data_IF_749804596973
#
_entry.id   IF_749804596973
#
_cell.length_a   1.000
_cell.length_b   1.000
_cell.length_c   1.000
_cell.angle_alpha   90.00
_cell.angle_beta   90.00
_cell.angle_gamma   90.00
#
_symmetry.space_group_name_H-M   'P 1'
#
loop_
_entity.id
_entity.type
_entity.pdbx_description
1 polymer ?
#
# COMPACT_ATOMS: atom_id res chain seq x y z
N UNK A 1 11.03 14.90 9.68
CA UNK A 1 11.17 15.41 8.56
C UNK A 1 9.90 14.12 7.50
N UNK A 2 9.37 14.49 6.92
CA UNK A 2 8.34 13.88 5.88
C UNK A 2 8.52 13.21 4.68
N UNK A 3 9.13 11.64 4.55
CA UNK A 3 9.60 11.47 3.58
C UNK A 3 8.28 11.29 2.42
N UNK A 4 8.51 11.67 1.29
CA UNK A 4 7.57 11.39 0.48
C UNK A 4 8.09 11.06 -0.69
N UNK A 5 6.65 10.46 -1.82
CA UNK A 5 7.10 9.40 -2.63
C UNK A 5 6.07 10.27 -4.01
N UNK A 6 6.71 10.31 -4.90
CA UNK A 6 6.33 10.89 -6.24
C UNK A 6 5.73 9.45 -7.02
N UNK A 7 4.23 9.25 -7.48
CA UNK A 7 3.44 8.31 -7.91
C UNK A 7 3.38 8.95 -9.34
N UNK A 8 2.80 8.35 -10.10
CA UNK A 8 1.98 8.91 -11.19
C UNK A 8 0.94 9.77 -11.23
N UNK A 9 0.49 9.81 -9.94
CA UNK A 9 -0.60 10.85 -9.70
C UNK A 9 -0.30 11.82 -9.20
N UNK A 10 0.74 12.01 -8.41
CA UNK A 10 1.28 13.25 -7.43
C UNK A 10 1.91 12.72 -7.14
N UNK A 11 2.35 13.56 -5.21
CA UNK A 11 3.19 13.62 -4.59
C UNK A 11 2.25 12.89 -3.27
N UNK A 12 3.04 12.09 -2.33
CA UNK A 12 2.06 11.76 -1.29
C UNK A 12 3.68 11.24 -0.36
N UNK A 13 2.88 11.33 1.19
CA UNK A 13 3.65 11.13 2.06
C UNK A 13 3.36 9.97 2.70
N UNK A 14 4.56 9.18 2.99
CA UNK A 14 5.32 7.80 3.63
C UNK A 14 3.82 8.00 4.59
N UNK A 15 3.51 8.63 5.68
CA UNK A 15 3.18 8.08 6.53
C UNK A 15 3.64 7.34 8.06
N UNK A 16 4.97 7.69 8.45
CA UNK A 16 5.32 6.84 8.76
C UNK A 16 5.17 6.85 9.96
N UNK A 17 4.56 8.18 10.94
CA UNK A 17 4.07 8.02 12.28
C UNK A 17 2.48 8.46 12.08
N UNK A 18 1.91 8.06 11.06
CA UNK A 18 0.34 8.14 10.75
C UNK A 18 -0.23 6.59 10.82
N UNK A 19 -1.58 6.95 11.22
CA UNK A 19 -2.09 5.74 11.42
C UNK A 19 -3.21 5.78 10.85
N UNK A 20 -3.60 4.73 9.64
CA UNK A 20 -4.94 5.22 8.80
C UNK A 20 -6.25 4.58 9.26
N UNK A 21 -7.49 5.05 9.69
CA UNK A 21 -8.61 4.28 9.82
C UNK A 21 -9.73 4.57 8.97
N UNK A 22 -9.29 4.96 7.72
CA UNK A 22 -9.79 4.06 6.68
C UNK A 22 -9.53 3.81 5.80
N UNK A 23 -10.03 2.45 5.36
CA UNK A 23 -9.11 1.53 4.75
C UNK A 23 -10.37 1.33 3.06
N UNK A 24 -9.71 1.78 2.09
CA UNK A 24 -10.26 1.51 0.82
C UNK A 24 -9.94 0.23 0.17
N UNK A 25 -11.08 -0.24 -0.42
CA UNK A 25 -11.03 -1.91 -0.93
C UNK A 25 -9.76 -1.72 -2.72
N UNK A 26 -9.21 -2.60 -2.70
CA UNK A 26 -8.34 -2.40 -4.13
C UNK A 26 -8.05 -3.60 -4.38
N UNK A 27 -8.07 -4.00 -5.78
CA UNK A 27 -8.21 -5.19 -6.49
C UNK A 27 -7.21 -6.36 -6.82
N UNK A 28 -6.04 -5.90 -6.36
CA UNK A 28 -5.01 -6.33 -7.32
C UNK A 28 -3.90 -6.58 -5.85
N UNK A 29 -3.39 -7.48 -5.60
CA UNK A 29 -2.21 -7.24 -4.53
C UNK A 29 -0.81 -7.88 -4.59
N UNK A 30 0.08 -7.77 -4.63
CA UNK A 30 1.83 -8.13 -4.60
C UNK A 30 1.52 -9.90 -4.65
N UNK A 31 0.99 -10.46 -3.55
CA UNK A 31 1.00 -11.68 -3.10
C UNK A 31 0.27 -12.20 -4.08
N UNK A 32 -0.85 -11.66 -4.79
CA UNK A 32 -1.88 -12.38 -6.15
C UNK A 32 -2.34 -11.20 -6.40
N UNK A 33 -2.27 -11.01 -7.77
CA UNK A 33 -2.94 -10.13 -9.15
C UNK A 33 -4.30 -10.58 -9.04
N UNK A 34 -4.73 -11.44 -8.29
CA UNK A 34 -6.37 -11.76 -8.64
C UNK A 34 -7.13 -11.86 -6.85
N UNK A 35 -6.44 -11.99 -6.42
CA UNK A 35 -6.93 -11.05 -4.61
C UNK A 35 -7.11 -9.82 -4.63
N UNK A 36 -8.43 -9.31 -3.75
CA UNK A 36 -8.54 -8.14 -3.40
C UNK A 36 -7.94 -8.04 -2.49
N UNK A 37 -7.75 -6.48 -1.81
CA UNK A 37 -6.87 -6.04 -0.70
C UNK A 37 -7.54 -5.14 -0.07
N UNK A 38 -7.12 -4.32 0.62
CA UNK A 38 -7.05 -3.29 1.09
C UNK A 38 -6.02 -2.17 1.11
N UNK A 39 -6.27 -1.01 0.53
CA UNK A 39 -5.10 -0.04 0.71
C UNK A 39 -4.62 0.76 2.05
N UNK A 40 -3.28 0.20 2.31
CA UNK A 40 -2.92 0.60 3.89
C UNK A 40 -1.58 1.08 3.73
N UNK A 41 -1.10 1.92 4.61
CA UNK A 41 0.30 2.20 4.65
C UNK A 41 1.45 1.19 4.90
N UNK A 42 2.14 0.87 4.09
CA UNK A 42 3.53 0.25 3.94
C UNK A 42 3.91 -0.11 5.09
N UNK A 43 4.05 0.48 6.03
CA UNK A 43 4.50 -0.24 7.51
C UNK A 43 3.84 -0.88 7.87
N UNK A 44 2.62 -0.97 7.63
CA UNK A 44 1.07 -1.58 8.74
C UNK A 44 1.15 -2.85 7.52
N UNK A 45 1.58 -3.31 6.48
CA UNK A 45 1.40 -4.63 5.42
C UNK A 45 3.41 -5.12 5.40
N UNK A 46 3.91 -5.38 6.50
CA UNK A 46 5.04 -6.01 6.18
C UNK A 46 5.24 -7.26 5.20
N UNK A 47 4.30 -8.14 5.04
CA UNK A 47 4.15 -8.87 4.04
C UNK A 47 4.65 -8.93 2.85
N UNK A 48 3.72 -8.01 2.20
CA UNK A 48 3.99 -7.67 1.12
C UNK A 48 5.57 -7.00 0.40
N UNK A 49 6.60 -6.76 1.48
CA UNK A 49 7.80 -6.74 1.56
C UNK A 49 8.63 -7.24 0.87
N UNK A 50 8.26 -8.51 0.83
CA UNK A 50 9.17 -9.97 0.09
C UNK A 50 9.24 -9.80 -1.72
N UNK A 51 7.81 -9.11 -2.11
CA UNK A 51 7.30 -9.17 -3.18
C UNK A 51 7.41 -7.63 -4.01
N UNK A 52 7.09 -6.75 -3.09
CA UNK A 52 8.04 -5.60 -3.43
C UNK A 52 9.39 -5.19 -3.66
N UNK A 53 9.80 -5.86 -4.89
CA UNK A 53 11.32 -6.00 -5.10
C UNK A 53 11.90 -4.71 -5.40
N UNK A 54 11.43 -3.52 -6.14
CA UNK A 54 11.64 -2.65 -6.63
C UNK A 54 10.74 -1.32 -6.37
N UNK A 55 11.52 -0.42 -6.69
CA UNK A 55 9.89 0.86 -6.77
C UNK A 55 8.91 1.08 -7.71
N UNK A 56 9.19 0.47 -9.09
CA UNK A 56 8.78 -0.05 -10.06
C UNK A 56 7.65 -0.92 -9.86
N UNK A 57 7.59 -1.94 -9.10
CA UNK A 57 6.86 -3.49 -8.40
C UNK A 57 6.13 -2.36 -7.45
N UNK A 58 5.79 -1.58 -7.03
CA UNK A 58 5.29 -0.67 -5.87
C UNK A 58 4.31 -0.40 -6.42
N UNK A 59 4.87 0.39 -7.18
CA UNK A 59 3.55 1.99 -8.13
C UNK A 59 2.89 0.53 -8.88
N UNK A 60 2.95 -0.04 -9.28
CA UNK A 60 1.82 -1.22 -9.70
C UNK A 60 0.88 -1.73 -8.57
N UNK A 61 1.10 -1.54 -7.33
CA UNK A 61 0.06 -2.06 -6.79
C UNK A 61 0.03 -0.87 -5.21
N UNK A 62 0.20 0.12 -6.21
CA UNK A 62 0.24 2.10 -4.87
C UNK A 62 -1.39 2.20 -5.17
N UNK A 63 -1.83 2.75 -4.25
CA UNK A 63 -2.93 3.18 -3.64
C UNK A 63 -3.11 4.56 -2.58
N UNK A 64 -3.20 5.43 -3.52
CA UNK A 64 -3.37 6.80 -2.74
C UNK A 64 -4.71 6.81 -1.23
N UNK A 65 -4.33 6.80 -0.30
CA UNK A 65 -4.72 6.85 1.21
C UNK A 65 -4.99 8.49 1.49
N UNK A 66 -6.44 8.96 1.48
CA UNK A 66 -7.31 10.05 1.79
C UNK A 66 -6.35 10.95 0.97
N UNK A 67 -5.96 11.19 -0.22
CA UNK A 67 -5.30 11.73 -1.39
C UNK A 67 -3.83 12.26 -0.61
N UNK A 68 -3.49 11.79 0.68
CA UNK A 68 -2.25 12.22 1.05
C UNK A 68 -1.71 11.37 1.42
N UNK A 69 -1.39 9.68 1.57
CA UNK A 69 -0.42 8.89 2.35
C UNK A 69 -0.34 8.19 0.95
N UNK A 70 0.62 7.61 0.75
CA UNK A 70 1.30 6.75 -0.29
C UNK A 70 1.13 5.07 0.57
N UNK A 71 0.00 4.57 -0.18
CA UNK A 71 -0.41 3.36 0.15
C UNK A 71 -0.35 2.13 -0.65
N UNK A 72 0.09 0.70 -0.08
CA UNK A 72 0.24 -0.27 -0.94
C UNK A 72 -1.37 -1.32 -0.56
N UNK A 73 -1.88 -2.11 -2.11
CA UNK A 73 -2.94 -2.79 -1.41
C UNK A 73 -2.44 -3.91 -1.02
N UNK A 74 -2.46 -3.79 0.60
CA UNK A 74 -2.61 -5.29 1.17
C UNK A 74 -3.67 -6.23 0.77
N UNK A 75 -3.15 -7.42 0.95
CA UNK A 75 -4.43 -8.62 0.79
C UNK A 75 -5.02 -8.48 2.09
N UNK A 76 -6.35 -8.85 1.84
CA UNK A 76 -7.43 -9.12 3.00
C UNK A 76 -7.54 -10.47 3.55
N UNK A 77 -6.26 -11.44 3.11
CA UNK A 77 -6.22 -12.86 3.52
C UNK A 77 -6.30 -13.11 4.57
N UNK A 78 -7.17 -13.27 5.57
CA UNK A 78 -7.29 -14.29 6.57
C UNK A 78 -6.02 -15.41 6.69
N UNK A 79 -5.20 -15.12 7.48
CA UNK A 79 -4.55 -16.14 8.15
C UNK A 79 -5.49 -17.13 9.14
N UNK A 80 -6.30 -18.31 8.57
CA UNK A 80 -6.75 -18.91 9.31
C UNK A 80 -5.54 -19.98 9.75
N UNK A 81 -5.28 -20.01 11.14
CA UNK A 81 -4.36 -20.24 12.04
C UNK A 81 -4.04 -21.78 11.58
#
# INVERSE_FOLDING_TARGET
>A
MDVFIASFEGVYELGENSTITVHTKCPKTPVNDTDTGTCTLLKDCPWVYSYLTDFQVYQQYFCPINNKFAGVCCPTKIFEP
#
